data_IF_330697565794
#
_entry.id   IF_330697565794
#
_cell.length_a   1.000
_cell.length_b   1.000
_cell.length_c   1.000
_cell.angle_alpha   90.00
_cell.angle_beta   90.00
_cell.angle_gamma   90.00
#
_symmetry.space_group_name_H-M   'P 1'
#
loop_
_entity.id
_entity.type
_entity.pdbx_description
1 polymer ?
#
# COMPACT_ATOMS: atom_id res chain seq x y z
N UNK A 1 38.00 -57.83 -4.78
CA UNK A 1 38.20 -56.96 -2.98
C UNK A 1 38.51 -55.63 -3.96
N UNK A 2 38.88 -55.29 -4.33
CA UNK A 2 40.08 -54.14 -4.89
C UNK A 2 39.11 -53.15 -5.33
N UNK A 3 38.54 -53.45 -6.09
CA UNK A 3 37.33 -52.81 -7.42
C UNK A 3 35.81 -52.41 -6.20
N UNK A 4 35.57 -52.91 -5.28
CA UNK A 4 34.13 -52.99 -4.55
C UNK A 4 34.98 -51.73 -3.44
N UNK A 5 36.29 -51.27 -2.85
CA UNK A 5 36.85 -50.09 -2.57
C UNK A 5 36.93 -49.34 -3.18
N UNK A 6 37.46 -49.04 -4.18
CA UNK A 6 37.15 -48.27 -5.45
C UNK A 6 35.85 -47.47 -5.58
N UNK A 7 34.73 -48.06 -5.59
CA UNK A 7 33.60 -47.83 -6.35
C UNK A 7 32.93 -47.25 -4.55
N UNK A 8 32.93 -47.46 -3.77
CA UNK A 8 32.96 -46.93 -2.29
C UNK A 8 33.69 -44.99 -2.33
N UNK A 9 34.99 -45.29 -2.54
CA UNK A 9 35.27 -43.63 -1.89
C UNK A 9 35.14 -42.82 -3.21
N UNK A 10 34.68 -43.31 -4.48
CA UNK A 10 34.03 -42.59 -5.25
C UNK A 10 32.48 -41.98 -5.14
N UNK A 11 31.75 -42.92 -4.67
CA UNK A 11 30.07 -42.49 -4.27
C UNK A 11 30.60 -41.82 -2.80
N UNK A 12 31.24 -41.62 -1.60
CA UNK A 12 31.66 -40.51 -0.47
C UNK A 12 32.27 -38.97 -1.41
N UNK A 13 32.77 -39.61 -2.01
CA UNK A 13 33.50 -38.27 -3.10
C UNK A 13 32.56 -37.32 -3.96
N UNK A 14 31.60 -38.10 -4.36
CA UNK A 14 30.44 -37.92 -5.02
C UNK A 14 29.25 -37.11 -3.86
N UNK A 15 29.01 -37.82 -3.08
CA UNK A 15 28.10 -37.10 -1.66
C UNK A 15 28.75 -35.65 -1.16
N UNK A 16 30.08 -36.11 -0.62
CA UNK A 16 30.65 -34.79 -0.17
C UNK A 16 30.97 -33.69 -0.92
N UNK A 17 31.28 -33.82 -2.74
CA UNK A 17 30.69 -32.42 -3.14
C UNK A 17 29.36 -32.10 -3.40
N UNK A 18 28.58 -33.25 -3.65
CA UNK A 18 27.06 -32.81 -3.73
C UNK A 18 26.42 -31.94 -2.57
N UNK A 19 27.51 -32.42 -1.30
CA UNK A 19 27.14 -31.65 -0.35
C UNK A 19 27.46 -30.07 -0.25
N UNK A 20 28.37 -29.89 -0.20
CA UNK A 20 29.21 -29.01 -0.64
C UNK A 20 28.73 -27.72 -1.96
N UNK A 21 28.59 -28.54 -2.71
CA UNK A 21 27.25 -27.34 -3.39
C UNK A 21 25.94 -27.29 -3.22
N UNK A 22 25.44 -27.49 -2.65
CA UNK A 22 24.26 -27.37 -1.77
C UNK A 22 24.59 -26.32 -0.12
N UNK A 23 25.26 -26.37 0.07
CA UNK A 23 25.46 -25.65 1.32
C UNK A 23 26.08 -24.35 0.78
N UNK A 24 27.02 -23.88 -0.57
CA UNK A 24 27.23 -22.78 -0.54
C UNK A 24 25.99 -22.26 -1.45
N UNK A 25 25.34 -22.58 -2.76
CA UNK A 25 24.04 -22.31 -3.32
C UNK A 25 22.99 -21.95 -2.04
N UNK A 26 22.84 -22.38 -0.67
CA UNK A 26 22.34 -22.13 0.08
C UNK A 26 22.68 -21.12 0.97
N UNK A 27 23.52 -20.67 1.38
CA UNK A 27 24.40 -20.01 1.60
C UNK A 27 24.14 -18.29 0.94
N UNK A 28 24.81 -18.67 -0.83
CA UNK A 28 24.86 -17.44 -1.84
C UNK A 28 23.10 -17.11 -1.73
N UNK A 29 22.30 -17.91 -2.09
CA UNK A 29 20.56 -17.67 -1.57
C UNK A 29 20.31 -16.91 -0.77
N UNK A 30 20.62 -17.42 0.87
CA UNK A 30 20.58 -16.12 1.84
C UNK A 30 21.07 -15.09 1.71
N UNK A 31 22.53 -14.76 0.98
CA UNK A 31 23.27 -13.36 1.16
C UNK A 31 22.05 -12.33 -0.46
N UNK A 32 21.66 -13.21 -1.39
CA UNK A 32 20.97 -12.53 -1.78
C UNK A 32 19.49 -12.13 -1.16
N UNK A 33 19.50 -12.86 -0.70
CA UNK A 33 18.02 -12.42 0.04
C UNK A 33 17.99 -11.45 1.28
N UNK A 34 18.94 -11.43 2.19
CA UNK A 34 19.52 -10.46 2.85
C UNK A 34 19.87 -9.20 2.28
N UNK A 35 20.44 -8.71 1.32
CA UNK A 35 20.59 -7.59 0.51
C UNK A 35 19.39 -6.93 -0.24
N UNK A 36 18.67 -7.79 -0.75
CA UNK A 36 17.05 -7.44 -1.64
C UNK A 36 16.44 -7.07 -0.31
N UNK A 37 16.37 -7.93 1.01
CA UNK A 37 15.40 -6.98 1.61
C UNK A 37 16.13 -6.31 2.21
N UNK A 38 16.98 -5.85 2.54
CA UNK A 38 17.70 -4.68 3.03
C UNK A 38 17.94 -3.21 2.18
N UNK A 39 17.81 -3.80 0.61
CA UNK A 39 17.20 -2.58 -0.14
C UNK A 39 15.78 -2.67 0.19
N UNK A 40 14.92 -3.28 0.19
CA UNK A 40 13.41 -3.48 0.11
C UNK A 40 12.91 -2.46 1.35
N UNK A 41 14.14 -2.66 2.75
CA UNK A 41 13.48 -2.03 4.17
C UNK A 41 14.47 -0.60 3.67
N UNK A 42 15.74 -0.32 3.53
CA UNK A 42 15.68 0.90 2.97
C UNK A 42 14.78 2.05 2.12
N UNK A 43 14.41 0.97 1.30
CA UNK A 43 13.10 2.41 0.32
C UNK A 43 12.31 2.26 1.29
N UNK A 44 11.90 1.70 1.75
CA UNK A 44 10.47 1.95 2.62
C UNK A 44 10.78 2.77 3.76
N UNK A 45 12.27 2.96 4.51
CA UNK A 45 12.77 3.65 5.29
C UNK A 45 12.81 5.19 4.94
N UNK A 46 13.01 5.61 3.92
CA UNK A 46 13.20 6.96 2.81
C UNK A 46 12.15 7.75 2.99
N UNK A 47 10.79 7.01 2.93
CA UNK A 47 9.99 7.68 2.76
C UNK A 47 9.12 8.47 1.56
N UNK A 48 8.29 9.63 1.43
CA UNK A 48 7.97 9.67 0.52
C UNK A 48 9.10 11.54 0.34
N UNK A 49 9.45 11.51 -0.83
CA UNK A 49 10.79 12.23 -0.90
C UNK A 49 9.96 13.85 -0.43
N UNK A 50 10.83 14.32 0.24
CA UNK A 50 10.61 15.87 1.05
C UNK A 50 10.71 16.69 -0.12
N UNK A 51 9.25 17.37 -0.86
CA UNK A 51 9.58 18.34 -1.62
C UNK A 51 9.25 17.85 -3.08
N UNK A 52 8.42 18.95 -3.78
CA UNK A 52 8.45 19.18 -5.14
C UNK A 52 9.62 18.59 -6.24
N UNK A 53 9.54 17.33 -6.81
CA UNK A 53 10.71 17.18 -8.37
C UNK A 53 10.58 18.36 -8.84
N UNK A 54 11.65 18.52 -9.65
CA UNK A 54 11.73 20.22 -10.37
C UNK A 54 9.87 19.78 -11.64
N UNK A 55 9.95 18.78 -12.09
CA UNK A 55 8.96 18.13 -13.21
C UNK A 55 7.86 18.51 -12.49
N UNK A 56 7.28 18.22 -11.63
CA UNK A 56 6.06 18.63 -10.57
C UNK A 56 5.80 19.95 -10.37
N UNK A 57 7.30 20.88 -9.74
CA UNK A 57 6.77 21.87 -9.82
C UNK A 57 6.21 23.00 -10.70
N UNK A 58 6.79 23.04 -11.93
CA UNK A 58 6.71 23.21 -13.42
C UNK A 58 5.26 22.76 -13.37
N UNK A 59 4.58 21.86 -13.31
CA UNK A 59 3.53 21.54 -13.79
C UNK A 59 2.70 22.00 -12.85
N UNK A 60 3.03 22.43 -11.41
CA UNK A 60 2.19 23.23 -10.57
C UNK A 60 2.11 24.00 -10.57
N UNK A 61 2.85 25.07 -11.84
CA UNK A 61 3.01 26.70 -11.87
C UNK A 61 1.81 26.45 -13.10
N UNK A 62 2.15 26.34 -13.60
CA UNK A 62 1.21 25.79 -15.15
C UNK A 62 -0.35 25.80 -14.53
N UNK A 63 -0.89 24.76 -13.82
CA UNK A 63 -2.12 24.22 -12.97
C UNK A 63 -2.63 25.43 -12.55
N UNK A 64 -1.65 26.42 -12.03
CA UNK A 64 -2.60 27.55 -11.53
C UNK A 64 -3.06 28.80 -12.50
N UNK A 65 -2.39 28.84 -13.75
CA UNK A 65 -2.84 29.34 -14.79
C UNK A 65 -4.20 28.89 -15.34
N UNK A 66 -4.24 27.56 -15.16
CA UNK A 66 -5.22 26.42 -15.83
C UNK A 66 -5.41 25.18 -15.11
N UNK A 67 -6.55 26.00 -13.90
CA UNK A 67 -6.58 24.81 -13.16
C UNK A 67 -7.78 23.95 -13.47
N UNK A 68 -8.36 23.70 -14.28
CA UNK A 68 -9.03 23.02 -15.21
C UNK A 68 -8.66 22.13 -15.76
N UNK A 69 -7.02 22.75 -16.34
CA UNK A 69 -6.67 21.21 -18.05
C UNK A 69 -6.86 19.70 -17.32
N UNK A 70 -7.38 19.57 -17.45
CA UNK A 70 -7.22 18.03 -17.46
C UNK A 70 -5.97 17.08 -17.69
N UNK A 71 -5.03 17.59 -18.76
CA UNK A 71 -3.47 16.95 -18.94
C UNK A 71 -2.72 17.41 -17.84
N UNK A 72 -2.82 18.11 -17.44
CA UNK A 72 -1.72 18.95 -16.44
C UNK A 72 -2.36 18.35 -15.17
N UNK A 73 -3.29 18.32 -15.07
CA UNK A 73 -4.08 17.09 -13.53
C UNK A 73 -3.83 16.23 -14.24
N UNK A 74 -3.35 15.57 -15.15
CA UNK A 74 -3.26 13.97 -14.96
C UNK A 74 -1.22 14.07 -14.65
N UNK A 75 -0.48 14.53 -15.48
CA UNK A 75 1.20 15.14 -15.40
C UNK A 75 1.47 15.11 -13.87
N UNK A 76 0.71 16.15 -13.07
CA UNK A 76 0.92 16.60 -12.21
C UNK A 76 0.92 15.22 -10.76
N UNK A 77 -0.52 15.04 -11.21
CA UNK A 77 -0.90 13.27 -10.29
C UNK A 77 0.15 12.21 -10.64
N UNK A 78 0.97 12.08 -12.01
CA UNK A 78 1.43 11.35 -11.90
C UNK A 78 2.88 11.54 -11.70
N UNK A 79 3.36 13.06 -11.81
CA UNK A 79 4.68 12.94 -11.10
C UNK A 79 4.26 12.76 -9.16
N UNK A 80 3.21 13.47 -8.78
CA UNK A 80 2.95 13.38 -7.32
C UNK A 80 3.11 11.83 -6.74
N UNK A 81 2.68 10.59 -7.79
CA UNK A 81 2.73 9.44 -7.75
C UNK A 81 3.81 8.71 -7.66
N UNK A 82 4.61 9.39 -8.45
CA UNK A 82 6.56 8.97 -9.06
C UNK A 82 7.41 9.26 -7.51
N UNK A 83 6.64 10.35 -7.13
CA UNK A 83 7.60 10.84 -5.48
C UNK A 83 6.84 10.22 -4.11
N UNK A 84 5.59 9.52 -4.93
CA UNK A 84 5.40 8.84 -3.75
C UNK A 84 4.57 9.91 -2.45
N UNK A 85 3.97 10.49 -3.15
CA UNK A 85 3.07 12.01 -2.81
C UNK A 85 2.17 11.30 -2.70
N UNK A 86 1.17 10.50 -2.21
CA UNK A 86 -0.03 9.95 -2.23
C UNK A 86 -1.41 10.52 -1.99
N UNK A 87 -1.18 11.46 -1.35
CA UNK A 87 -2.28 12.54 -0.94
C UNK A 87 -2.23 13.33 -1.73
N UNK A 88 -0.96 14.00 -2.15
CA UNK A 88 -1.44 15.24 -3.03
C UNK A 88 -1.62 14.36 -4.00
N UNK A 89 -0.91 13.14 -4.74
CA UNK A 89 -2.00 12.87 -6.12
C UNK A 89 -3.34 12.25 -6.31
N UNK A 90 -4.07 11.69 -4.98
CA UNK A 90 -5.71 11.39 -5.05
C UNK A 90 -6.26 12.79 -5.02
N UNK A 91 -5.57 13.90 -4.23
CA UNK A 91 -6.69 15.10 -4.19
C UNK A 91 -6.33 15.82 -5.63
N UNK A 92 -5.29 15.87 -6.08
CA UNK A 92 -5.05 16.62 -7.85
C UNK A 92 -5.98 15.83 -8.34
N UNK A 93 -5.98 14.62 -8.65
CA UNK A 93 -6.72 13.25 -9.86
C UNK A 93 -7.89 13.40 -9.22
N UNK A 94 -8.67 13.96 -8.34
CA UNK A 94 -10.02 13.96 -7.75
C UNK A 94 -10.83 15.33 -8.46
N UNK A 95 -9.94 16.13 -8.59
CA UNK A 95 -10.73 16.98 -9.63
C UNK A 95 -10.68 17.10 -10.66
N UNK A 96 -10.06 15.77 -11.44
CA UNK A 96 -10.58 16.00 -12.31
C UNK A 96 -11.43 14.40 -12.34
N UNK A 97 -11.87 13.89 -11.89
CA UNK A 97 -12.42 12.33 -11.81
C UNK A 97 -13.70 12.21 -12.30
N UNK A 98 -14.82 13.19 -12.15
CA UNK A 98 -15.97 13.82 -13.11
C UNK A 98 -15.90 13.83 -14.45
N UNK A 99 -14.70 14.18 -14.90
CA UNK A 99 -14.26 14.85 -16.09
C UNK A 99 -12.96 13.89 -17.23
N UNK A 100 -13.17 12.82 -16.19
CA UNK A 100 -12.03 11.75 -17.14
C UNK A 100 -12.80 11.55 -18.34
N UNK A 101 -14.00 11.56 -18.98
CA UNK A 101 -14.54 11.60 -19.86
C UNK A 101 -13.70 12.09 -21.18
N UNK A 102 -13.50 13.67 -21.03
CA UNK A 102 -13.28 14.60 -21.82
C UNK A 102 -11.54 13.92 -22.52
N UNK A 103 -10.63 13.03 -21.62
CA UNK A 103 -9.72 12.20 -22.62
C UNK A 103 -10.73 11.11 -23.58
N UNK A 104 -9.93 11.89 -24.72
CA UNK A 104 -10.67 10.59 -25.96
C UNK A 104 -9.62 9.40 -26.33
N UNK A 105 -8.38 9.33 -25.67
CA UNK A 105 -7.92 8.25 -25.36
C UNK A 105 -8.35 7.06 -24.24
N UNK A 106 -8.70 6.04 -24.63
CA UNK A 106 -9.39 5.06 -23.58
C UNK A 106 -8.17 4.67 -22.48
N UNK A 107 -6.97 4.14 -23.22
CA UNK A 107 -5.76 4.00 -22.54
C UNK A 107 -5.42 5.39 -21.12
N UNK A 108 -5.27 6.73 -21.66
CA UNK A 108 -5.35 7.47 -20.95
C UNK A 108 -6.22 7.67 -19.88
N UNK A 109 -7.73 7.47 -20.03
CA UNK A 109 -8.44 7.81 -18.80
C UNK A 109 -8.45 5.86 -18.21
N UNK A 110 -7.80 5.45 -18.38
CA UNK A 110 -7.97 3.66 -17.42
C UNK A 110 -6.62 3.71 -16.84
N UNK A 111 -5.61 4.67 -17.35
CA UNK A 111 -4.34 5.15 -16.48
C UNK A 111 -4.71 6.31 -15.75
N UNK A 112 -5.29 7.48 -15.57
CA UNK A 112 -5.68 7.92 -14.74
C UNK A 112 -6.83 7.36 -14.02
N UNK A 113 -7.85 6.81 -13.76
CA UNK A 113 -7.98 6.07 -13.17
C UNK A 113 -7.66 4.78 -12.11
N UNK A 114 -7.00 4.12 -12.73
CA UNK A 114 -5.91 3.08 -12.01
C UNK A 114 -5.01 3.83 -10.97
N UNK A 115 -4.64 5.03 -11.40
CA UNK A 115 -3.49 5.27 -10.68
C UNK A 115 -4.33 6.54 -9.64
N UNK A 116 -5.32 6.92 -10.10
CA UNK A 116 -6.41 7.52 -8.49
C UNK A 116 -6.71 6.84 -7.71
N UNK A 117 -7.10 5.30 -8.42
CA UNK A 117 -7.18 3.95 -7.49
C UNK A 117 -6.16 3.86 -6.37
N UNK A 118 -4.71 3.58 -7.08
CA UNK A 118 -3.79 3.47 -6.16
C UNK A 118 -3.66 4.20 -5.50
N UNK A 119 -3.66 5.50 -5.40
CA UNK A 119 -3.55 6.64 -4.52
C UNK A 119 -4.40 6.79 -3.42
N UNK A 120 -5.44 6.20 -3.61
CA UNK A 120 -6.89 6.30 -3.11
C UNK A 120 -6.84 4.76 -1.79
N UNK A 121 -6.09 3.85 -2.19
CA UNK A 121 -5.64 2.81 -1.88
C UNK A 121 -4.71 3.22 -0.27
N UNK A 122 -3.92 3.64 -1.39
CA UNK A 122 -2.63 4.20 -0.60
C UNK A 122 -2.96 5.22 0.73
N UNK A 123 -3.88 5.81 0.80
CA UNK A 123 -4.56 6.30 1.87
C UNK A 123 -5.87 6.02 2.57
N UNK A 124 -6.13 4.51 2.38
CA UNK A 124 -7.11 3.70 2.64
C UNK A 124 -8.75 4.28 2.45
N UNK A 125 -8.82 4.76 1.50
CA UNK A 125 -9.94 5.25 1.18
C UNK A 125 -10.58 4.66 0.50
N UNK A 126 -10.79 2.87 1.02
CA UNK A 126 -11.30 1.61 0.00
C UNK A 126 -12.44 2.26 -0.77
N UNK A 127 -13.41 2.64 0.26
CA UNK A 127 -14.59 3.01 -0.70
C UNK A 127 -14.31 3.78 -1.96
N UNK A 128 -13.91 4.81 -1.93
CA UNK A 128 -13.51 5.58 -2.80
C UNK A 128 -12.95 5.04 -4.09
N UNK A 129 -11.83 4.29 -3.38
CA UNK A 129 -11.08 3.26 -4.48
C UNK A 129 -12.09 2.45 -5.19
N UNK A 130 -13.26 1.47 -4.15
CA UNK A 130 -13.79 0.87 -4.65
C UNK A 130 -14.73 1.46 -5.97
N UNK A 131 -15.53 3.03 -5.82
CA UNK A 131 -16.22 3.98 -6.75
C UNK A 131 -15.17 4.06 -7.74
N UNK A 132 -14.09 4.26 -7.24
CA UNK A 132 -12.94 4.84 -8.68
C UNK A 132 -13.12 3.64 -10.07
N UNK A 133 -12.76 2.27 -9.06
CA UNK A 133 -12.48 1.20 -9.87
C UNK A 133 -13.77 0.85 -10.67
N UNK A 134 -14.96 0.73 -9.79
CA UNK A 134 -16.41 0.54 -11.04
C UNK A 134 -16.31 1.98 -12.12
N UNK A 135 -15.67 2.70 -12.59
CA UNK A 135 -15.45 3.58 -13.28
C UNK A 135 -14.39 3.64 -14.24
N UNK A 136 -13.41 2.39 -14.27
CA UNK A 136 -12.64 1.75 -14.98
C UNK A 136 -13.22 0.95 -16.81
N UNK A 137 -12.63 1.25 -17.13
CA UNK A 137 -13.03 0.34 -19.07
C UNK A 137 -12.26 -0.95 -18.66
N UNK A 138 -12.56 -2.08 -19.30
CA UNK A 138 -11.38 -3.16 -19.33
C UNK A 138 -10.63 -2.65 -20.67
N UNK A 139 -9.20 -2.66 -20.13
CA UNK A 139 -8.13 -2.18 -21.06
C UNK A 139 -8.13 -3.27 -22.50
N UNK A 140 -7.47 -2.66 -23.29
CA UNK A 140 -7.17 -3.83 -24.40
C UNK A 140 -6.40 -4.70 -24.38
N UNK A 141 -4.84 -3.90 -23.73
CA UNK A 141 -3.98 -4.60 -23.71
C UNK A 141 -4.09 -5.12 -22.36
N UNK A 142 -3.24 -6.52 -22.80
CA UNK A 142 -3.23 -7.81 -22.05
C UNK A 142 -2.49 -7.52 -20.46
N UNK A 143 -1.20 -6.49 -20.76
CA UNK A 143 -0.50 -6.16 -19.37
C UNK A 143 -1.33 -5.32 -18.38
N UNK A 144 -1.80 -4.79 -18.91
CA UNK A 144 -2.93 -3.01 -17.99
C UNK A 144 -3.75 -4.46 -17.89
N UNK A 145 -4.63 -5.00 -18.64
CA UNK A 145 -5.76 -6.00 -18.27
C UNK A 145 -5.17 -6.19 -16.66
N UNK A 146 -4.17 -7.33 -16.69
CA UNK A 146 -3.30 -8.26 -15.42
C UNK A 146 -3.37 -6.88 -14.05
N UNK A 147 -2.85 -6.01 -14.46
CA UNK A 147 -2.53 -4.86 -14.07
C UNK A 147 -3.78 -4.50 -13.14
N UNK A 148 -4.75 -4.07 -13.83
CA UNK A 148 -6.19 -3.45 -13.50
C UNK A 148 -6.96 -4.49 -12.46
N UNK A 149 -7.06 -6.28 -13.16
CA UNK A 149 -7.32 -7.05 -12.07
C UNK A 149 -6.74 -7.15 -11.14
N UNK A 150 -5.14 -7.12 -10.84
CA UNK A 150 -4.48 -7.43 -9.65
C UNK A 150 -5.42 -6.23 -8.56
N UNK A 151 -5.21 -4.97 -9.38
CA UNK A 151 -5.95 -3.58 -8.12
C UNK A 151 -7.18 -4.27 -7.69
N UNK A 152 -8.09 -4.14 -8.35
CA UNK A 152 -9.49 -5.12 -8.26
C UNK A 152 -9.24 -6.20 -7.43
N UNK A 153 -8.63 -7.41 -7.12
CA UNK A 153 -8.87 -7.73 -6.01
C UNK A 153 -8.46 -7.04 -5.23
N UNK A 154 -7.25 -6.43 -4.65
CA UNK A 154 -6.82 -5.40 -3.61
C UNK A 154 -8.02 -4.78 -3.55
N UNK A 155 -8.64 -3.81 -4.05
CA UNK A 155 -9.50 -3.12 -3.60
C UNK A 155 -10.86 -3.63 -2.95
N UNK A 156 -11.18 -4.76 -4.02
CA UNK A 156 -12.70 -5.57 -2.77
C UNK A 156 -12.22 -6.52 -1.96
N UNK A 157 -11.12 -6.99 -1.68
CA UNK A 157 -10.93 -7.34 -0.82
C UNK A 157 -10.63 -6.59 0.69
N UNK A 158 -10.13 -5.29 0.81
CA UNK A 158 -9.76 -4.12 1.02
C UNK A 158 -11.33 -4.07 1.65
N UNK A 159 -12.47 -3.93 0.76
CA UNK A 159 -13.85 -3.75 1.49
C UNK A 159 -14.32 -4.63 1.95
N UNK A 160 -14.28 -5.92 1.78
CA UNK A 160 -14.89 -6.77 2.58
C UNK A 160 -15.28 -8.11 1.48
N UNK A 161 -15.39 -7.55 0.30
CA UNK A 161 -15.81 -8.61 -0.93
C UNK A 161 -15.04 -9.80 -1.35
N UNK A 162 -14.82 -10.84 -0.59
CA UNK A 162 -14.37 -11.91 -0.78
C UNK A 162 -14.33 -12.74 -2.07
N UNK A 163 -15.43 -13.05 -2.28
CA UNK A 163 -15.72 -13.63 -3.83
C UNK A 163 -15.53 -12.91 -4.88
N UNK A 164 -15.94 -11.35 -5.03
CA UNK A 164 -14.92 -10.72 -6.51
C UNK A 164 -13.73 -10.23 -6.32
N UNK A 165 -13.17 -10.47 -5.08
CA UNK A 165 -11.55 -10.30 -4.80
C UNK A 165 -11.11 -11.55 -5.46
N UNK A 166 -11.16 -12.41 -5.16
CA UNK A 166 -10.60 -14.02 -5.36
C UNK A 166 -10.93 -14.10 -6.82
N UNK A 167 -11.81 -14.05 -7.37
CA UNK A 167 -12.24 -13.81 -8.80
C UNK A 167 -11.15 -13.12 -10.09
N UNK A 168 -11.21 -11.50 -9.15
CA UNK A 168 -10.26 -10.71 -10.02
C UNK A 168 -8.66 -10.92 -9.75
N UNK A 169 -8.48 -11.62 -8.52
CA UNK A 169 -7.11 -12.54 -8.23
C UNK A 169 -6.68 -13.49 -9.50
N UNK A 170 -7.60 -14.59 -9.41
CA UNK A 170 -7.64 -15.64 -10.20
C UNK A 170 -7.08 -15.24 -11.86
N UNK A 171 -7.99 -14.33 -12.45
CA UNK A 171 -7.96 -13.35 -13.29
C UNK A 171 -6.44 -13.06 -13.42
N UNK A 172 -6.03 -12.39 -12.77
CA UNK A 172 -4.34 -11.74 -12.58
C UNK A 172 -3.53 -12.27 -13.24
N UNK A 173 -3.28 -13.55 -11.86
CA UNK A 173 -2.63 -14.86 -12.26
C UNK A 173 -2.39 -15.78 -13.27
N UNK A 174 -3.85 -15.59 -14.25
CA UNK A 174 -3.73 -16.91 -15.41
C UNK A 174 -2.96 -16.65 -16.50
N UNK A 175 -2.26 -17.51 -16.56
CA UNK A 175 -1.08 -17.34 -17.74
C UNK A 175 0.15 -16.62 -17.54
N UNK A 176 0.34 -15.56 -16.18
CA UNK A 176 1.93 -15.22 -15.84
C UNK A 176 2.71 -15.82 -14.73
N UNK A 177 3.64 -15.52 -14.93
CA UNK A 177 4.95 -16.56 -14.65
C UNK A 177 4.73 -16.65 -12.94
N UNK A 178 5.20 -17.43 -12.53
CA UNK A 178 5.48 -17.25 -10.82
C UNK A 178 5.77 -16.30 -10.35
N UNK A 179 7.10 -15.51 -10.83
CA UNK A 179 7.45 -14.09 -10.36
C UNK A 179 6.32 -13.29 -10.41
N UNK A 180 5.87 -12.70 -11.44
CA UNK A 180 4.46 -11.98 -11.30
C UNK A 180 2.95 -12.45 -10.59
N UNK A 181 3.18 -13.47 -10.57
CA UNK A 181 1.70 -14.35 -9.63
C UNK A 181 1.79 -13.83 -7.94
N UNK A 182 3.58 -14.08 -8.00
CA UNK A 182 3.82 -14.01 -6.42
C UNK A 182 3.87 -12.50 -6.03
N UNK A 183 4.62 -11.95 -7.09
CA UNK A 183 4.44 -10.17 -6.79
C UNK A 183 2.63 -9.60 -6.82
N UNK A 184 1.99 -10.13 -7.59
CA UNK A 184 0.35 -9.47 -7.24
C UNK A 184 -0.80 -10.06 -6.39
N UNK A 185 0.50 -11.73 -5.60
CA UNK A 185 -0.35 -11.87 -4.52
C UNK A 185 0.32 -10.94 -3.12
N UNK A 186 1.93 -10.71 -3.13
CA UNK A 186 2.30 -9.72 -2.47
C UNK A 186 1.24 -8.04 -1.71
N UNK A 187 0.91 -8.05 -3.30
CA UNK A 187 0.72 -6.97 -3.64
C UNK A 187 -1.02 -6.65 -3.04
N UNK A 188 -1.49 -8.29 -2.82
CA UNK A 188 -3.08 -8.04 -2.60
C UNK A 188 -2.85 -8.50 -1.47
N UNK A 189 -1.94 -9.52 -0.49
CA UNK A 189 -1.52 -9.87 0.63
C UNK A 189 -2.36 -9.10 1.80
N UNK A 190 -2.24 -7.67 2.27
CA UNK A 190 -3.20 -6.81 3.39
C UNK A 190 -4.72 -7.20 3.16
N UNK A 191 -5.42 -7.00 1.65
CA UNK A 191 -6.61 -7.23 1.90
C UNK A 191 -6.93 -8.80 2.09
N UNK A 192 -6.58 -9.79 1.46
CA UNK A 192 -6.67 -10.76 0.82
C UNK A 192 -6.83 -12.09 2.81
N UNK A 193 -5.46 -11.46 3.66
CA UNK A 193 -5.19 -11.71 4.86
C UNK A 193 -6.80 -11.09 5.71
N UNK A 194 -7.28 -10.01 5.81
CA UNK A 194 -8.64 -9.19 5.75
C UNK A 194 -9.91 -10.12 5.66
N UNK A 195 -10.09 -10.63 4.57
CA UNK A 195 -10.99 -11.89 4.06
C UNK A 195 -11.11 -12.91 4.58
N UNK A 196 -9.79 -13.49 4.74
CA UNK A 196 -9.66 -14.72 5.15
C UNK A 196 -9.21 -15.66 4.02
N UNK A 197 -8.87 -15.05 3.04
CA UNK A 197 -8.40 -15.68 1.42
C UNK A 197 -7.08 -15.91 1.01
N UNK A 198 -6.33 -15.78 2.44
CA UNK A 198 -4.81 -16.02 2.42
C UNK A 198 -4.12 -17.50 1.78
N UNK A 199 -4.90 -18.24 1.96
CA UNK A 199 -4.33 -20.02 2.06
C UNK A 199 -5.27 -20.41 0.41
N UNK A 200 -6.09 -19.84 0.55
CA UNK A 200 -6.89 -20.08 -1.06
C UNK A 200 -6.09 -19.59 -1.75
N UNK A 201 -5.86 -18.38 -1.83
CA UNK A 201 -4.46 -17.75 -3.27
C UNK A 201 -3.46 -18.35 -3.09
N UNK A 202 -2.63 -18.61 -1.65
CA UNK A 202 -1.67 -19.10 -1.35
C UNK A 202 -1.79 -20.72 -2.01
N UNK A 203 -2.07 -21.33 -2.07
CA UNK A 203 -2.34 -22.47 -2.79
C UNK A 203 -2.35 -22.38 -4.14
N UNK A 204 -3.04 -21.17 -4.86
CA UNK A 204 -3.23 -21.25 -6.74
C UNK A 204 -1.56 -21.41 -6.50
N UNK A 205 -0.83 -19.79 -6.19
CA UNK A 205 0.08 -19.94 -6.49
C UNK A 205 1.26 -20.63 -6.12
N UNK A 206 1.46 -21.39 -4.85
CA UNK A 206 1.79 -22.94 -4.60
C UNK A 206 1.82 -23.66 -6.00
N UNK A 207 0.68 -24.07 -6.66
CA UNK A 207 0.13 -24.96 -7.57
C UNK A 207 1.23 -24.21 -9.31
N UNK A 208 1.70 -23.07 -8.84
CA UNK A 208 2.92 -22.77 -10.42
C UNK A 208 4.09 -23.27 -9.93
N UNK A 209 4.95 -23.96 -8.66
CA UNK A 209 5.82 -24.21 -8.56
C UNK A 209 6.00 -25.79 -8.84
N UNK A 210 7.05 -25.47 -9.44
CA UNK A 210 7.90 -27.33 -10.04
C UNK A 210 9.04 -27.41 -8.92
N UNK A 211 9.45 -26.59 -7.96
CA UNK A 211 10.89 -26.74 -7.70
C UNK A 211 10.80 -26.32 -5.65
N UNK A 212 11.62 -27.07 -5.41
CA UNK A 212 11.82 -26.71 -4.02
C UNK A 212 12.56 -24.97 -3.64
N UNK A 213 13.06 -24.45 -4.89
CA UNK A 213 13.96 -23.06 -4.66
C UNK A 213 12.62 -22.35 -4.99
N UNK A 214 11.86 -22.55 -5.55
CA UNK A 214 9.96 -21.69 -5.87
C UNK A 214 9.55 -21.50 -4.54
N UNK A 215 9.36 -22.82 -4.02
CA UNK A 215 8.70 -23.10 -2.40
C UNK A 215 9.40 -21.98 -1.39
N UNK A 216 10.36 -22.77 -1.51
CA UNK A 216 11.40 -20.93 -0.36
C UNK A 216 11.19 -19.74 -0.89
N UNK A 217 11.36 -19.32 -2.31
CA UNK A 217 10.82 -18.01 -2.63
C UNK A 217 9.64 -17.57 -2.10
N UNK A 218 8.38 -18.61 -2.41
CA UNK A 218 6.97 -17.98 -1.69
C UNK A 218 7.22 -18.01 -0.15
N UNK A 219 7.53 -18.44 0.57
CA UNK A 219 7.92 -18.37 1.78
C UNK A 219 8.42 -17.18 2.00
N UNK A 220 9.47 -16.75 1.43
CA UNK A 220 10.33 -15.28 1.79
C UNK A 220 9.20 -14.34 1.55
N UNK A 221 8.36 -14.33 0.47
CA UNK A 221 7.67 -13.03 -0.17
C UNK A 221 6.42 -13.26 0.83
N UNK A 222 5.89 -14.46 1.51
CA UNK A 222 4.98 -14.52 2.17
C UNK A 222 5.53 -13.71 3.68
N UNK A 223 6.63 -13.99 4.19
CA UNK A 223 7.42 -13.44 5.14
C UNK A 223 7.30 -11.87 5.04
N UNK A 224 8.01 -11.43 4.14
CA UNK A 224 8.11 -9.63 3.52
C UNK A 224 6.76 -9.09 3.66
N UNK A 225 5.44 -9.65 3.04
CA UNK A 225 4.23 -9.47 2.83
C UNK A 225 3.61 -8.62 3.90
N UNK A 226 3.93 -10.00 5.28
CA UNK A 226 3.16 -10.58 6.46
C UNK A 226 4.13 -8.80 7.43
N UNK A 227 5.65 -8.82 6.98
CA UNK A 227 5.61 -7.81 7.93
C UNK A 227 5.36 -6.27 7.50
N UNK A 228 5.73 -5.81 6.28
CA UNK A 228 4.92 -4.99 5.63
C UNK A 228 3.71 -4.63 6.03
N UNK A 229 3.09 -5.62 6.20
CA UNK A 229 2.08 -5.20 6.68
C UNK A 229 1.48 -5.12 8.14
N UNK A 230 2.11 -6.09 9.45
CA UNK A 230 2.44 -5.82 10.24
C UNK A 230 2.97 -4.21 11.06
N UNK A 231 4.00 -3.56 9.99
CA UNK A 231 4.63 -2.40 10.10
C UNK A 231 3.50 -1.10 9.96
N UNK A 232 3.09 -1.10 8.46
CA UNK A 232 1.37 -0.93 8.46
C UNK A 232 0.63 0.05 9.42
N UNK A 233 0.38 -1.57 10.21
CA UNK A 233 -0.82 -1.87 11.14
C UNK A 233 -0.09 -0.57 12.30
N UNK A 234 1.41 -1.04 12.50
CA UNK A 234 1.73 -0.43 13.72
C UNK A 234 1.69 1.63 13.36
N UNK A 235 2.17 1.75 12.43
CA UNK A 235 2.25 3.03 12.27
C UNK A 235 0.65 3.66 11.75
N UNK A 236 -0.51 2.86 11.29
CA UNK A 236 -2.25 3.54 11.57
C UNK A 236 -2.47 3.65 13.15
N UNK A 237 -1.66 2.87 14.32
CA UNK A 237 -2.07 2.35 15.62
C UNK A 237 -1.18 4.06 16.48
N UNK A 238 -0.36 3.58 15.86
CA UNK A 238 0.85 5.28 16.58
C UNK A 238 -0.25 6.35 15.74
N UNK A 239 -0.69 7.13 14.58
CA UNK A 239 -1.58 8.23 14.27
C UNK A 239 -2.54 7.89 14.60
N UNK A 240 -3.65 6.59 14.88
CA UNK A 240 -4.95 6.91 15.74
C UNK A 240 -4.86 7.41 17.32
N UNK A 241 -3.58 6.53 17.70
CA UNK A 241 -2.97 6.96 19.21
C UNK A 241 -3.11 8.42 19.34
N UNK A 242 -1.69 8.77 18.65
CA UNK A 242 -1.33 10.34 18.62
C UNK A 242 -2.82 11.43 18.51
N UNK A 243 -3.86 11.06 17.35
CA UNK A 243 -4.85 11.72 17.17
C UNK A 243 -6.07 11.73 18.14
N UNK A 244 -6.09 10.57 18.65
CA UNK A 244 -6.61 10.31 20.26
C UNK A 244 -6.78 11.40 21.12
N UNK A 245 -5.11 11.33 21.45
CA UNK A 245 -4.62 12.09 22.82
C UNK A 245 -4.58 13.17 22.80
N UNK A 246 -4.73 14.03 21.23
CA UNK A 246 -4.82 15.41 21.01
C UNK A 246 -5.92 15.69 21.09
N UNK A 247 -6.74 14.80 20.45
CA UNK A 247 -8.47 15.52 20.69
C UNK A 247 -9.09 15.68 22.00
N UNK A 248 -8.20 14.54 22.96
CA UNK A 248 -8.75 14.49 24.51
C UNK A 248 -8.20 15.35 24.81
N UNK A 249 -6.70 15.89 24.72
CA UNK A 249 -6.13 17.27 25.16
C UNK A 249 -6.80 18.53 24.96
N UNK A 250 -7.36 18.25 23.29
CA UNK A 250 -8.04 19.65 23.36
C UNK A 250 -9.46 19.91 23.84
N UNK A 251 -10.30 18.91 24.19
CA UNK A 251 -11.58 18.30 24.59
C UNK A 251 -11.49 19.17 26.10
N UNK A 252 -10.36 18.75 26.95
CA UNK A 252 -9.92 19.10 28.05
C UNK A 252 -9.20 20.57 28.12
N UNK A 253 -8.83 20.90 27.32
CA UNK A 253 -8.35 22.50 27.15
C UNK A 253 -9.87 23.43 27.38
N UNK A 254 -10.57 22.77 26.34
CA UNK A 254 -11.93 23.32 26.13
C UNK A 254 -12.78 23.43 27.45
N UNK A 255 -12.33 22.13 28.12
CA UNK A 255 -13.53 22.37 29.43
C UNK A 255 -12.75 23.23 30.62
N UNK A 256 -11.59 23.61 30.78
CA UNK A 256 -11.01 24.32 31.47
C UNK A 256 -11.34 25.77 31.37
N UNK A 257 -11.35 26.30 29.99
CA UNK A 257 -11.88 27.35 29.47
C UNK A 257 -12.98 27.45 30.12
N UNK A 258 -14.08 26.84 29.78
CA UNK A 258 -15.53 26.83 30.12
C UNK A 258 -15.53 26.79 31.57
N UNK A 259 -14.84 26.32 32.79
CA UNK A 259 -14.77 26.42 33.92
C UNK A 259 -14.21 28.09 34.58
N UNK A 260 -12.97 27.84 34.07
CA UNK A 260 -12.57 29.54 34.61
C UNK A 260 -13.51 30.21 33.75
N UNK A 261 -14.30 30.60 32.62
CA UNK A 261 -15.18 31.49 32.32
C UNK A 261 -16.43 31.54 33.38
N UNK A 262 -16.90 30.09 33.51
CA UNK A 262 -18.05 30.09 34.90
C UNK A 262 -17.80 30.81 36.16
N UNK A 263 -16.25 30.49 36.49
CA UNK A 263 -15.66 30.89 38.05
C UNK A 263 -15.83 32.63 37.95
N UNK A 264 -15.11 33.03 36.81
CA UNK A 264 -15.62 34.66 36.50
C UNK A 264 -16.29 35.47 36.64
N UNK A 265 -18.17 34.38 35.55
CA UNK A 265 -19.06 35.09 36.00
C UNK A 265 -19.49 35.17 37.11
N UNK A 266 -19.32 34.36 38.26
CA UNK A 266 -19.78 33.76 39.46
C UNK A 266 -18.64 35.03 40.40
N UNK A 267 -17.51 35.37 40.49
CA UNK A 267 -17.04 36.63 40.65
C UNK A 267 -17.35 37.97 40.65
N UNK A 268 -17.72 38.18 39.55
CA UNK A 268 -18.72 39.01 39.15
C UNK A 268 -19.81 39.60 39.36
N UNK A 269 -19.97 38.20 39.76
CA UNK A 269 -22.12 38.48 40.07
C UNK A 269 -22.02 38.80 41.98
N UNK A 270 -21.02 37.91 42.42
CA UNK A 270 -21.09 38.20 44.20
C UNK A 270 -20.36 39.44 43.90
N UNK A 271 -19.58 40.50 43.71
CA UNK A 271 -19.32 41.55 43.38
C UNK A 271 -20.28 42.34 43.49
N UNK A 272 -21.34 42.19 42.18
CA UNK A 272 -22.58 43.27 42.10
C UNK A 272 -23.41 43.25 42.99
N UNK A 273 -23.86 42.00 43.38
CA UNK A 273 -24.65 41.51 44.58
C UNK A 273 -24.37 42.15 45.77
N UNK A 274 -22.96 42.56 46.43
CA UNK A 274 -22.22 42.95 46.98
C UNK A 274 -22.44 44.48 47.12
N UNK A 275 -22.61 45.04 46.12
CA UNK A 275 -22.89 46.55 45.79
C UNK A 275 -23.86 47.19 45.39
N UNK A 276 -25.02 45.96 45.32
CA UNK A 276 -26.46 46.24 45.40
C UNK A 276 -26.96 46.68 47.03
N UNK A 277 -26.33 46.08 47.72
CA UNK A 277 -26.56 45.35 49.41
C UNK A 277 -26.46 47.09 50.41
N UNK A 278 -25.37 47.89 49.78
CA UNK A 278 -24.74 49.02 49.72
C UNK A 278 -25.77 50.60 49.72
N UNK A 279 -26.60 49.84 48.63
CA UNK A 279 -27.31 51.47 48.34
C UNK A 279 -28.69 51.17 48.90
N UNK A 280 -29.06 50.26 49.46
CA UNK A 280 -30.49 50.22 50.59
C UNK A 280 -29.82 50.67 52.09
#
# INVERSE_FOLDING_TARGET
MSELRLRRGAEQQAAEQTSITEASDRAALKTEVTQELEKMLKRLREGPRQGLSHAAKKVKDQLTDDPYNMELILELGLAYAQDQQWFQCANVLLRGWKRVGEFQSREVRCHFLMTLCQASMAQRKYRQAMAVMGDIEEPEDEDTFKRCEALKSHVYCCNGDMAAGLKAFHRAIEGQDFESACRIWAMCYPGLKKVGALEMTKSAVEAMTEDEGSKNRLKLIELIACMKDNCMEEVEQGSRRASFVMRVFFAALVFTVIVCACYLLHVLESKNAARLKLKI
#
